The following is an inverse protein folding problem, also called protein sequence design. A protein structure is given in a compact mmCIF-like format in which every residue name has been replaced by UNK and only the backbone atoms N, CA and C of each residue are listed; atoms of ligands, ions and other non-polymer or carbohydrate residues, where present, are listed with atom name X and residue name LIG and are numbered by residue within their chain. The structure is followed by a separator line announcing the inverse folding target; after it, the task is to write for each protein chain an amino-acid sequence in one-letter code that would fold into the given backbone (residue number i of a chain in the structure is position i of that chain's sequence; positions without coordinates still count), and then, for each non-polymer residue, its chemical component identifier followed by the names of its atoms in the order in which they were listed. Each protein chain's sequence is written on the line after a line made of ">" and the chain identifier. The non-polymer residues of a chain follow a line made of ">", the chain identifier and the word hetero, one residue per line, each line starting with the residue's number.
data_IF_532448562910
#
_entry.id   IF_532448562910
#
_cell.length_a   1.000
_cell.length_b   1.000
_cell.length_c   1.000
_cell.angle_alpha   90.00
_cell.angle_beta   90.00
_cell.angle_gamma   90.00
#
_symmetry.space_group_name_H-M   'P 1'
#
loop_
_entity.id
_entity.type
_entity.pdbx_description
1 polymer ?
#
# COMPACT_ATOMS: atom_id res chain seq x y z
N UNK A 1 -5.72 15.27 -11.79
CA UNK A 1 -6.06 13.98 -12.45
C UNK A 1 -6.88 12.49 -11.45
N UNK A 2 -7.50 11.94 -11.81
CA UNK A 2 -7.68 11.48 -10.02
C UNK A 2 -8.00 10.29 -10.52
N UNK A 3 -7.45 9.18 -9.95
CA UNK A 3 -7.75 7.92 -10.19
C UNK A 3 -8.93 7.11 -9.82
N UNK A 4 -10.00 6.59 -10.41
CA UNK A 4 -10.76 5.65 -9.95
C UNK A 4 -10.57 4.54 -9.80
N UNK A 5 -11.02 3.44 -8.90
CA UNK A 5 -10.87 2.43 -8.80
C UNK A 5 -11.90 1.93 -8.08
N UNK A 6 -12.17 1.01 -9.11
CA UNK A 6 -13.26 -0.48 -8.71
C UNK A 6 -13.00 -0.94 -7.88
N UNK A 7 -13.73 -1.06 -6.46
CA UNK A 7 -13.76 -2.19 -5.93
C UNK A 7 -14.43 -3.69 -6.02
N UNK A 8 -14.50 -3.91 -7.33
CA UNK A 8 -15.82 -4.60 -8.07
C UNK A 8 -14.67 -6.12 -7.85
N UNK A 9 -15.14 -7.21 -8.34
CA UNK A 9 -14.45 -8.53 -8.48
C UNK A 9 -14.09 -8.72 -9.83
N UNK A 10 -14.67 -7.85 -10.74
CA UNK A 10 -14.74 -8.37 -12.06
C UNK A 10 -14.04 -7.25 -12.58
N UNK A 11 -12.24 -7.11 -13.17
CA UNK A 11 -11.61 -6.83 -13.52
C UNK A 11 -11.14 -5.50 -12.61
N UNK A 12 -9.62 -5.25 -11.98
CA UNK A 12 -9.45 -4.33 -11.25
C UNK A 12 -8.84 -3.12 -12.13
N UNK A 13 -9.30 -2.69 -13.06
CA UNK A 13 -9.09 -1.67 -13.93
C UNK A 13 -9.30 -0.27 -12.91
N UNK A 14 -8.06 0.38 -12.60
CA UNK A 14 -8.01 1.76 -12.38
C UNK A 14 -7.91 2.89 -13.52
N UNK A 15 -9.32 3.84 -13.45
CA UNK A 15 -8.98 4.63 -14.23
C UNK A 15 -8.85 5.68 -14.05
N UNK A 16 -7.90 6.29 -15.00
CA UNK A 16 -7.08 7.71 -14.89
C UNK A 16 -8.35 8.55 -15.38
N UNK A 17 -8.69 9.69 -14.48
CA UNK A 17 -10.18 10.60 -14.51
C UNK A 17 -9.49 12.07 -14.64
N UNK A 18 -9.16 12.76 -15.94
CA UNK A 18 -8.96 13.78 -15.88
C UNK A 18 -10.07 15.13 -15.26
N UNK A 19 -9.57 15.91 -14.67
CA UNK A 19 -9.80 17.06 -14.07
C UNK A 19 -11.16 17.77 -15.17
N UNK A 20 -12.16 17.71 -14.41
CA UNK A 20 -13.38 18.72 -15.69
C UNK A 20 -13.63 20.00 -14.83
N UNK A 21 -14.78 20.75 -15.41
CA UNK A 21 -15.32 21.49 -14.52
C UNK A 21 -16.61 21.08 -13.50
N UNK A 22 -16.70 19.70 -14.03
CA UNK A 22 -17.44 18.86 -12.81
C UNK A 22 -16.81 18.09 -11.60
N UNK A 23 -15.67 17.58 -12.55
CA UNK A 23 -14.72 16.78 -11.30
C UNK A 23 -13.31 17.91 -10.90
N UNK A 24 -13.90 18.41 -9.58
CA UNK A 24 -13.01 19.38 -9.17
C UNK A 24 -11.60 18.47 -8.95
N UNK A 25 -10.08 19.28 -9.01
CA UNK A 25 -9.15 18.44 -8.57
C UNK A 25 -9.20 18.31 -6.71
N UNK A 26 -8.53 17.11 -6.81
CA UNK A 26 -8.30 16.75 -5.12
C UNK A 26 -7.18 17.87 -4.23
N UNK A 27 -8.01 17.84 -3.72
CA UNK A 27 -7.14 18.93 -2.64
C UNK A 27 -6.67 18.26 -1.20
N UNK A 28 -5.50 18.17 -0.23
CA UNK A 28 -5.29 17.70 1.14
C UNK A 28 -4.38 18.55 1.89
N UNK A 29 -4.78 18.47 2.88
CA UNK A 29 -4.04 18.86 3.97
C UNK A 29 -3.66 18.35 4.72
N UNK A 30 -1.83 18.31 5.16
CA UNK A 30 -1.27 17.21 5.94
C UNK A 30 -0.59 17.96 7.22
N UNK A 31 -0.82 17.39 8.25
CA UNK A 31 -0.08 18.03 9.62
C UNK A 31 1.08 16.57 9.64
N UNK A 32 1.78 16.92 9.86
CA UNK A 32 2.98 15.96 10.67
C UNK A 32 3.98 16.60 12.05
N UNK A 33 4.39 15.76 12.73
CA UNK A 33 5.30 15.88 13.82
C UNK A 33 6.48 14.19 13.85
N UNK A 34 7.56 14.75 13.74
CA UNK A 34 8.60 13.79 13.50
C UNK A 34 9.73 13.86 14.85
N UNK A 35 10.04 12.61 15.34
CA UNK A 35 11.62 12.89 16.65
C UNK A 35 12.36 12.22 15.37
N UNK A 36 13.86 12.59 15.71
CA UNK A 36 14.57 11.91 14.92
C UNK A 36 15.70 11.65 15.76
N UNK A 37 16.62 10.70 15.90
CA UNK A 37 17.49 10.24 16.90
C UNK A 37 18.81 10.02 16.22
N UNK A 38 20.19 10.45 16.08
CA UNK A 38 21.10 9.45 15.68
C UNK A 38 21.76 9.09 17.37
N UNK A 39 22.26 7.78 17.58
CA UNK A 39 22.90 7.44 19.04
C UNK A 39 23.97 6.40 18.47
N UNK A 40 24.83 6.75 19.35
CA UNK A 40 25.80 4.87 19.62
C UNK A 40 26.87 5.68 18.49
N UNK A 41 27.22 6.92 18.86
CA UNK A 41 28.56 7.17 17.70
C UNK A 41 27.46 7.24 16.28
N UNK A 42 26.46 7.52 15.70
CA UNK A 42 25.74 7.45 14.52
C UNK A 42 25.90 5.97 13.83
N UNK A 43 25.77 4.27 15.37
CA UNK A 43 25.54 3.47 14.45
C UNK A 43 24.09 3.00 14.55
N UNK A 44 23.16 4.04 15.25
CA UNK A 44 21.84 3.76 15.11
C UNK A 44 21.17 4.96 14.67
N UNK A 45 20.34 4.97 14.11
CA UNK A 45 19.29 5.79 13.76
C UNK A 45 17.55 5.49 14.21
N UNK A 46 17.19 6.32 14.27
CA UNK A 46 15.89 6.19 14.99
C UNK A 46 14.82 7.27 14.77
N UNK A 47 13.84 6.93 14.19
CA UNK A 47 12.85 8.41 13.58
C UNK A 47 11.35 7.41 14.11
N UNK A 48 10.67 8.81 14.69
CA UNK A 48 8.90 8.18 15.25
C UNK A 48 8.16 9.80 14.77
N UNK A 49 7.50 9.15 13.62
CA UNK A 49 6.36 10.49 12.92
C UNK A 49 5.34 10.10 12.89
N UNK A 50 4.78 10.92 13.76
CA UNK A 50 2.74 10.75 13.79
C UNK A 50 2.13 12.33 12.47
N UNK A 51 1.58 11.71 11.85
CA UNK A 51 0.79 12.67 10.64
C UNK A 51 -1.08 12.30 10.39
N UNK A 52 -1.38 13.18 10.88
CA UNK A 52 -3.03 13.74 10.20
C UNK A 52 -3.15 14.47 8.68
N UNK A 53 -4.00 13.68 8.21
CA UNK A 53 -4.32 14.02 6.43
C UNK A 53 -5.48 14.10 6.29
N UNK A 54 -6.49 15.37 5.62
CA UNK A 54 -7.78 15.37 5.43
C UNK A 54 -7.69 15.99 3.75
N UNK A 55 -8.40 15.18 3.03
CA UNK A 55 -8.85 14.96 1.74
C UNK A 55 -10.17 15.30 1.11
N UNK A 56 -10.06 16.40 0.69
CA UNK A 56 -11.45 17.07 -0.09
C UNK A 56 -11.77 16.23 -1.68
N UNK A 57 -12.71 16.84 -2.16
CA UNK A 57 -13.01 16.22 -3.36
C UNK A 57 -13.03 14.89 -4.13
N UNK A 58 -12.64 13.69 -2.95
CA UNK A 58 -12.27 12.92 -3.88
C UNK A 58 -13.53 12.15 -4.47
N UNK A 59 -13.64 11.22 -5.72
CA UNK A 59 -13.94 10.85 -6.34
C UNK A 59 -14.08 9.29 -6.41
N UNK A 60 -15.45 9.20 -6.11
CA UNK A 60 -15.63 7.51 -6.30
C UNK A 60 -17.15 6.71 -7.43
N UNK A 61 -16.75 5.98 -7.84
CA UNK A 61 -18.10 5.28 -8.61
C UNK A 61 -19.31 5.14 -7.69
N UNK A 62 -20.64 5.75 -8.33
CA UNK A 62 -21.89 5.62 -7.78
C UNK A 62 -22.53 4.48 -7.32
N UNK A 63 -22.90 4.03 -6.42
CA UNK A 63 -23.88 2.94 -5.94
C UNK A 63 -24.32 2.07 -7.56
N UNK A 64 -24.40 1.65 -7.79
CA UNK A 64 -25.24 0.39 -9.23
C UNK A 64 -24.27 0.23 -10.48
N UNK A 65 -23.43 1.75 -10.76
CA UNK A 65 -22.40 1.51 -11.36
C UNK A 65 -21.44 0.94 -12.00
N UNK A 66 -21.26 0.26 -13.06
CA UNK A 66 -20.57 -0.33 -13.41
C UNK A 66 -19.34 0.30 -14.92
N UNK A 67 -17.77 0.39 -14.27
CA UNK A 67 -17.17 0.81 -15.68
C UNK A 67 -17.43 0.75 -16.87
N UNK A 68 -18.07 -0.14 -17.30
CA UNK A 68 -18.38 -1.14 -18.45
C UNK A 68 -19.77 -0.81 -18.82
N UNK A 69 -20.26 -0.32 -18.68
CA UNK A 69 -21.68 0.64 -18.48
C UNK A 69 -21.57 2.17 -19.17
N UNK A 70 -20.38 2.75 -19.49
CA UNK A 70 -20.08 3.78 -19.35
C UNK A 70 -20.07 4.36 -21.07
N UNK A 71 -19.55 3.27 -21.88
CA UNK A 71 -19.05 3.39 -23.32
C UNK A 71 -19.63 4.59 -24.11
N UNK A 72 -20.78 5.27 -23.46
CA UNK A 72 -21.56 6.12 -24.50
C UNK A 72 -21.95 7.83 -23.50
N UNK A 73 -21.81 7.33 -22.57
CA UNK A 73 -22.28 8.85 -22.12
C UNK A 73 -20.92 9.54 -21.24
N UNK A 74 -21.03 10.86 -21.08
CA UNK A 74 -20.13 11.48 -20.21
C UNK A 74 -19.80 10.88 -18.68
N UNK A 75 -18.47 10.45 -19.02
CA UNK A 75 -17.73 9.63 -17.88
C UNK A 75 -18.15 10.32 -16.42
N UNK A 76 -18.21 11.81 -16.57
CA UNK A 76 -18.36 12.66 -15.35
C UNK A 76 -19.77 12.10 -14.16
N UNK A 77 -20.42 12.11 -14.86
CA UNK A 77 -21.81 11.45 -14.60
C UNK A 77 -21.56 10.25 -13.52
N UNK A 78 -21.12 9.34 -13.62
CA UNK A 78 -20.85 8.29 -12.91
C UNK A 78 -19.89 7.98 -11.73
N UNK A 79 -19.63 9.50 -11.48
CA UNK A 79 -18.82 10.30 -9.96
C UNK A 79 -19.91 10.30 -9.47
N UNK A 80 -19.34 10.09 -7.69
CA UNK A 80 -19.71 10.88 -7.05
C UNK A 80 -18.43 11.37 -5.89
N UNK A 81 -18.95 12.75 -5.24
CA UNK A 81 -17.71 13.40 -4.64
C UNK A 81 -18.20 12.99 -3.16
N UNK A 82 -16.61 12.88 -2.37
CA UNK A 82 -16.44 13.05 -0.82
C UNK A 82 -15.29 13.51 -0.87
N UNK A 83 -14.88 12.93 0.93
CA UNK A 83 -14.05 13.50 1.47
C UNK A 83 -13.50 11.99 2.31
N UNK A 84 -11.71 12.21 3.10
CA UNK A 84 -11.77 11.21 3.27
C UNK A 84 -10.52 11.54 4.22
N UNK A 85 -10.01 11.12 5.54
CA UNK A 85 -8.92 11.52 6.56
C UNK A 85 -8.13 10.21 6.36
N UNK A 86 -6.64 10.30 6.90
CA UNK A 86 -6.10 9.15 6.68
C UNK A 86 -5.01 10.15 8.14
N UNK A 87 -4.63 9.00 8.95
CA UNK A 87 -3.41 8.87 10.57
C UNK A 87 -2.75 8.21 10.36
N UNK A 88 -1.76 8.26 11.29
CA UNK A 88 -0.76 7.16 11.28
C UNK A 88 0.12 7.64 12.49
N UNK A 89 1.16 6.37 12.15
CA UNK A 89 2.27 6.46 13.04
C UNK A 89 3.58 6.04 12.47
N UNK A 90 4.54 6.40 12.36
CA UNK A 90 5.93 5.89 11.10
C UNK A 90 6.93 5.51 12.50
N UNK A 91 7.81 4.73 12.26
CA UNK A 91 8.47 4.07 12.87
C UNK A 91 9.92 3.48 12.04
N UNK A 92 11.03 3.85 12.49
CA UNK A 92 12.33 3.64 11.49
C UNK A 92 12.96 3.39 12.43
N UNK A 93 13.93 2.26 12.51
CA UNK A 93 15.20 1.94 13.27
C UNK A 93 16.24 1.25 11.98
N UNK A 94 17.27 2.54 12.37
CA UNK A 94 18.24 1.98 11.43
C UNK A 94 19.60 1.74 11.87
N UNK A 95 20.24 0.45 11.43
CA UNK A 95 21.67 0.27 11.99
C UNK A 95 22.95 0.72 10.59
N UNK A 96 23.68 1.64 10.87
CA UNK A 96 24.35 1.71 10.12
C UNK A 96 25.74 1.34 10.02
N UNK A 97 26.43 0.75 11.15
CA UNK A 97 28.06 0.06 11.63
C UNK A 97 27.79 -1.04 11.91
N UNK A 98 29.38 -1.53 12.02
CA UNK A 98 29.46 -3.19 11.70
C UNK A 98 28.90 -4.12 10.93
N UNK A 99 29.11 -5.67 11.58
CA UNK A 99 29.20 -6.62 10.26
C UNK A 99 27.75 -7.02 10.07
N UNK A 100 26.73 -6.38 11.00
CA UNK A 100 25.15 -6.48 10.95
C UNK A 100 24.45 -5.40 10.77
N UNK A 101 24.09 -4.94 9.49
CA UNK A 101 23.61 -3.89 8.91
C UNK A 101 22.08 -3.63 8.80
N UNK A 102 21.34 -2.63 8.13
CA UNK A 102 19.99 -2.97 7.96
C UNK A 102 19.17 -1.80 8.53
N UNK A 103 17.97 -2.06 8.76
CA UNK A 103 16.28 -1.23 8.80
C UNK A 103 15.27 -1.57 9.13
N UNK A 104 14.77 -1.54 10.41
CA UNK A 104 12.76 -1.84 10.43
C UNK A 104 11.99 -1.06 10.25
N UNK A 105 11.42 -0.53 9.46
CA UNK A 105 10.41 0.26 9.47
C UNK A 105 8.85 -0.57 9.45
N UNK A 106 8.16 0.17 10.27
CA UNK A 106 6.88 -0.23 10.26
C UNK A 106 5.93 1.22 10.46
N UNK A 107 4.50 1.08 10.04
CA UNK A 107 4.02 2.13 9.95
C UNK A 107 2.46 1.27 10.66
N UNK A 108 1.83 2.13 11.10
CA UNK A 108 0.47 1.74 11.63
C UNK A 108 -0.39 3.22 10.85
N UNK A 109 -1.28 2.71 10.52
CA UNK A 109 -2.03 3.63 9.36
C UNK A 109 -3.84 3.21 9.53
N UNK A 110 -4.61 4.76 9.14
CA UNK A 110 -5.79 4.25 8.97
C UNK A 110 -6.28 5.50 7.87
N UNK A 111 -6.88 4.72 6.73
CA UNK A 111 -7.43 5.96 5.91
C UNK A 111 -9.06 5.43 5.78
N UNK A 112 -9.50 6.35 5.96
CA UNK A 112 -11.42 6.88 5.59
C UNK A 112 -12.20 7.36 5.04
N UNK A 113 -12.81 7.11 4.30
CA UNK A 113 -13.47 7.65 3.01
C UNK A 113 -15.18 7.98 3.65
N UNK A 114 -15.58 9.11 3.41
CA UNK A 114 -17.30 9.43 3.15
C UNK A 114 -17.39 9.94 2.12
N UNK A 115 -18.76 9.99 1.65
CA UNK A 115 -19.18 10.03 0.24
C UNK A 115 -20.95 9.57 0.57
N UNK A 116 -21.90 10.91 0.26
CA UNK A 116 -23.19 11.07 0.65
C UNK A 116 -23.92 9.72 0.40
N UNK A 117 -23.63 9.46 -0.73
CA UNK A 117 -24.09 8.60 -1.93
C UNK A 117 -23.25 7.10 -2.24
N UNK A 118 -22.77 7.13 -1.24
CA UNK A 118 -21.48 5.45 -0.93
C UNK A 118 -21.91 5.20 0.31
N UNK A 119 -22.44 3.52 0.37
CA UNK A 119 -22.10 3.47 1.61
C UNK A 119 -23.52 3.63 2.97
N UNK A 120 -24.49 3.99 1.94
CA UNK A 120 -25.55 4.60 2.80
C UNK A 120 -25.35 6.56 3.61
N UNK A 121 -24.01 6.53 3.27
CA UNK A 121 -23.87 7.83 3.72
C UNK A 121 -22.74 7.45 4.53
N UNK A 122 -22.25 6.19 5.07
CA UNK A 122 -22.05 5.86 6.07
C UNK A 122 -20.61 5.69 6.12
N UNK A 123 -18.89 6.32 6.79
CA UNK A 123 -17.82 5.99 6.80
C UNK A 123 -17.73 4.80 6.44
N UNK A 124 -16.71 4.56 5.56
CA UNK A 124 -16.06 2.96 5.13
C UNK A 124 -14.41 3.46 4.79
N UNK A 125 -13.52 2.39 5.01
CA UNK A 125 -12.34 2.34 4.71
C UNK A 125 -11.52 2.25 3.08
N UNK A 126 -10.90 3.07 2.81
CA UNK A 126 -10.20 3.15 1.63
C UNK A 126 -9.78 1.47 1.37
N UNK A 127 -9.78 1.64 0.06
CA UNK A 127 -9.74 0.10 -0.81
C UNK A 127 -7.77 -0.03 -0.05
N UNK A 128 -7.39 0.88 -0.19
CA UNK A 128 -5.65 0.61 0.31
C UNK A 128 -5.56 1.16 1.71
N UNK A 129 -6.43 0.49 2.76
CA UNK A 129 -5.89 0.80 3.97
C UNK A 129 -5.51 0.03 4.36
N UNK A 130 -3.80 -0.44 4.56
CA UNK A 130 -3.04 -1.09 5.32
C UNK A 130 -2.84 -0.90 6.51
N UNK A 131 -3.57 -1.56 7.37
CA UNK A 131 -3.40 -1.16 9.28
C UNK A 131 -2.15 -0.80 9.67
N UNK A 132 -1.48 -2.19 8.84
CA UNK A 132 0.14 -2.48 9.75
C UNK A 132 0.64 -2.72 8.18
N UNK A 133 1.80 -1.66 8.61
CA UNK A 133 3.20 -2.33 7.34
C UNK A 133 4.57 -2.52 8.07
N UNK A 134 5.24 -3.41 8.21
CA UNK A 134 6.08 -3.92 8.18
C UNK A 134 7.11 -4.44 7.02
N UNK A 135 8.36 -3.31 7.23
CA UNK A 135 9.76 -3.65 6.43
C UNK A 135 10.77 -4.03 7.22
N UNK A 136 11.49 -4.97 7.34
CA UNK A 136 12.71 -5.60 7.55
C UNK A 136 13.94 -5.63 6.42
N UNK A 137 15.35 -5.50 6.65
CA UNK A 137 16.35 -5.59 5.36
C UNK A 137 17.40 -5.19 6.32
N UNK A 138 18.48 -6.46 5.77
CA UNK A 138 19.57 -6.64 7.11
C UNK A 138 20.29 -7.20 5.81
N UNK A 139 21.75 -6.85 6.48
CA UNK A 139 22.72 -7.42 5.54
C UNK A 139 23.58 -7.48 6.35
N UNK A 140 24.51 -9.00 7.12
CA UNK A 140 25.28 -9.53 7.59
C UNK A 140 26.54 -10.39 6.64
N UNK A 141 27.98 -9.20 7.51
CA UNK A 141 28.91 -9.52 6.48
C UNK A 141 29.67 -10.84 7.47
N UNK A 142 29.90 -11.51 6.59
CA UNK A 142 30.04 -13.17 7.75
C UNK A 142 31.38 -12.88 7.32
N UNK A 143 32.31 -12.83 6.36
CA UNK A 143 33.53 -12.16 6.68
C UNK A 143 34.44 -11.04 5.32
N UNK A 144 35.56 -11.26 4.90
CA UNK A 144 35.60 -10.50 3.91
C UNK A 144 35.05 -10.72 2.48
N UNK A 145 34.64 -11.88 2.13
CA UNK A 145 34.19 -12.46 0.91
C UNK A 145 32.94 -12.86 0.94
N UNK A 146 32.05 -13.28 2.32
CA UNK A 146 30.66 -13.24 2.14
C UNK A 146 30.05 -12.22 3.04
N UNK A 147 28.99 -12.18 1.99
CA UNK A 147 27.82 -10.86 2.79
C UNK A 147 26.05 -11.75 2.42
N UNK A 148 25.36 -11.88 3.64
CA UNK A 148 24.45 -12.18 3.75
C UNK A 148 23.49 -11.31 3.82
N UNK A 149 22.25 -11.49 3.06
CA UNK A 149 21.17 -10.54 2.77
C UNK A 149 19.91 -10.79 3.46
N UNK A 150 18.91 -10.21 3.95
CA UNK A 150 17.47 -10.93 4.01
C UNK A 150 16.74 -9.87 4.10
N UNK A 151 15.62 -9.89 3.46
CA UNK A 151 14.12 -9.32 3.28
C UNK A 151 13.07 -9.63 3.74
N UNK A 152 12.11 -9.16 5.05
CA UNK A 152 11.05 -9.61 5.06
C UNK A 152 9.85 -8.43 4.73
N UNK A 153 9.33 -8.71 4.44
CA UNK A 153 7.72 -7.66 4.52
C UNK A 153 6.71 -8.38 5.15
N UNK A 154 5.67 -7.73 5.90
CA UNK A 154 4.55 -7.83 6.08
C UNK A 154 3.63 -6.84 5.86
N UNK A 155 1.93 -6.74 5.02
CA UNK A 155 1.40 -6.04 4.86
C UNK A 155 -0.22 -6.53 5.39
N UNK A 156 -0.95 -6.27 5.95
CA UNK A 156 -2.35 -6.23 5.96
C UNK A 156 -3.05 -6.07 4.95
N UNK A 157 -4.12 -6.97 4.47
CA UNK A 157 -4.62 -7.05 2.93
C UNK A 157 -5.64 -5.99 3.01
N UNK A 158 -5.54 -5.31 1.88
CA UNK A 158 -6.61 -4.46 1.51
C UNK A 158 -7.61 -4.94 1.52
N UNK A 159 -8.89 -3.53 1.61
CA UNK A 159 -10.16 -3.85 1.84
C UNK A 159 -10.69 -4.17 0.10
N UNK A 160 -11.70 -4.38 0.59
CA UNK A 160 -12.43 -4.91 -1.00
C UNK A 160 -14.53 -4.94 -0.50
N UNK A 161 -14.99 -4.39 -1.45
CA UNK A 161 -16.58 -5.01 -1.34
C UNK A 161 -16.78 -6.55 -2.17
N UNK A 162 -17.77 -7.03 -1.29
CA UNK A 162 -18.09 -8.84 -1.89
C UNK A 162 -19.23 -8.71 -2.12
N UNK A 163 -19.71 -9.43 -3.20
CA UNK A 163 -20.85 -9.64 -3.64
C UNK A 163 -21.38 -10.80 -2.14
N UNK A 164 -22.59 -10.40 -1.94
CA UNK A 164 -23.19 -11.69 -0.83
C UNK A 164 -24.29 -12.39 -0.86
N UNK A 165 -24.71 -11.94 -1.87
CA UNK A 165 -26.13 -12.54 -2.33
C UNK A 165 -26.65 -12.49 -4.01
N UNK A 166 -27.16 -12.93 -4.47
CA UNK A 166 -27.63 -13.01 -6.20
C UNK A 166 -29.05 -13.84 -6.00
N UNK A 167 -29.91 -12.53 -6.33
CA UNK A 167 -31.29 -13.00 -6.59
C UNK A 167 -31.68 -12.43 -7.88
N UNK A 168 -33.42 -13.06 -8.43
CA UNK A 168 -33.41 -12.83 -9.83
C UNK A 168 -34.78 -11.73 -9.92
N UNK A 169 -35.29 -10.91 -10.22
CA UNK A 169 -36.74 -9.98 -9.93
C UNK A 169 -36.85 -10.04 -11.53
N UNK A 170 -38.08 -10.28 -11.79
CA UNK A 170 -38.05 -9.96 -13.22
C UNK A 170 -37.79 -10.63 -14.83
N UNK A 171 -36.98 -11.31 -14.34
CA UNK A 171 -35.59 -11.81 -15.40
C UNK A 171 -34.35 -11.39 -15.58
N UNK A 172 -34.43 -9.99 -14.05
CA UNK A 172 -32.80 -9.36 -14.38
C UNK A 172 -32.54 -9.97 -12.89
N UNK A 173 -31.18 -9.80 -13.39
CA UNK A 173 -29.98 -10.72 -11.65
C UNK A 173 -29.83 -9.03 -11.27
N UNK A 174 -29.80 -9.53 -9.40
CA UNK A 174 -29.72 -7.82 -8.88
C UNK A 174 -28.62 -8.83 -8.30
N UNK A 175 -27.93 -8.19 -7.65
CA UNK A 175 -26.13 -8.55 -6.80
C UNK A 175 -26.62 -7.75 -5.63
N UNK A 176 -26.28 -8.05 -4.89
CA UNK A 176 -26.24 -7.50 -3.31
C UNK A 176 -25.13 -7.95 -2.94
N UNK A 177 -24.15 -6.68 -2.27
CA UNK A 177 -23.02 -6.55 -1.63
C UNK A 177 -22.27 -5.93 -0.47
N UNK A 178 -22.11 -6.80 0.32
CA UNK A 178 -21.54 -6.01 1.16
C UNK A 178 -20.87 -4.85 1.69
N UNK A 179 -21.26 -4.04 2.95
CA UNK A 179 -20.72 -2.43 3.23
C UNK A 179 -19.25 -2.03 2.48
N UNK A 180 -19.31 -0.89 1.73
CA UNK A 180 -18.21 -0.60 0.72
C UNK A 180 -16.84 -0.96 1.60
N UNK A 181 -16.38 -1.70 0.62
CA UNK A 181 -14.88 -1.82 1.50
C UNK A 181 -14.66 -2.92 2.63
N UNK A 182 -15.70 -3.58 2.64
CA UNK A 182 -16.30 -3.43 4.65
C UNK A 182 -15.37 -5.53 4.54
N UNK A 183 -14.39 -5.38 3.34
CA UNK A 183 -14.33 -7.09 3.81
C UNK A 183 -12.72 -6.86 3.51
N UNK A 184 -11.51 -7.54 4.45
CA UNK A 184 -10.21 -7.21 4.67
C UNK A 184 -9.88 -8.87 4.31
N UNK A 185 -9.49 -8.36 3.82
CA UNK A 185 -8.39 -9.40 2.23
C UNK A 185 -7.16 -9.95 3.77
N UNK A 186 -6.74 -11.12 3.33
CA UNK A 186 -5.90 -11.83 4.04
C UNK A 186 -4.71 -11.25 4.09
N UNK A 187 -3.70 -10.70 5.21
CA UNK A 187 -2.24 -10.33 4.83
C UNK A 187 -1.68 -10.82 3.83
N UNK A 188 -0.60 -10.18 3.19
CA UNK A 188 0.36 -10.43 2.91
C UNK A 188 1.97 -10.03 3.73
N UNK A 189 2.27 -11.43 3.35
CA UNK A 189 3.81 -11.37 3.98
C UNK A 189 4.87 -12.27 2.86
N UNK A 190 6.09 -11.81 3.07
CA UNK A 190 7.10 -12.45 1.89
C UNK A 190 8.74 -12.68 2.87
N UNK A 191 9.39 -13.33 2.18
CA UNK A 191 10.71 -13.11 2.61
C UNK A 191 11.98 -13.39 1.43
N UNK A 192 12.71 -13.12 1.51
CA UNK A 192 13.75 -13.06 0.65
C UNK A 192 15.19 -13.31 1.47
N UNK A 193 16.01 -14.05 1.20
CA UNK A 193 17.01 -14.38 1.13
C UNK A 193 18.71 -14.22 0.17
N UNK A 194 19.81 -13.72 0.64
CA UNK A 194 20.47 -13.88 -0.49
C UNK A 194 21.74 -14.03 0.29
N UNK A 195 22.57 -14.14 -0.80
CA UNK A 195 24.51 -14.26 -0.13
C UNK A 195 25.24 -14.01 -1.39
N UNK A 196 25.78 -12.90 -1.08
CA UNK A 196 26.96 -12.68 -2.13
C UNK A 196 28.56 -12.95 -1.79
N UNK A 197 29.15 -13.33 -2.67
CA UNK A 197 30.73 -13.69 -2.79
C UNK A 197 31.88 -12.73 -3.61
N UNK A 198 32.45 -12.05 -2.70
CA UNK A 198 33.31 -11.02 -3.73
C UNK A 198 34.53 -11.70 -3.46
N UNK A 199 35.00 -11.39 -4.53
CA UNK A 199 36.71 -12.35 -4.71
C UNK A 199 37.44 -10.92 -5.53
N UNK A 200 38.75 -10.97 -4.59
CA UNK A 200 39.35 -9.86 -5.67
C UNK A 200 40.63 -10.68 -6.22
N UNK A 201 41.39 -10.91 -6.96
CA UNK A 201 42.39 -11.43 -7.56
C UNK A 201 43.57 -10.92 -7.47
N UNK A 202 44.32 -11.32 -6.62
CA UNK A 202 45.76 -11.07 -6.01
C UNK A 202 46.78 -10.68 -6.47
N UNK A 203 46.41 -10.98 -8.46
CA UNK A 203 47.94 -10.98 -9.25
C UNK A 203 47.37 -9.83 -10.51
N UNK A 204 45.99 -9.39 -10.32
CA UNK A 204 45.63 -8.51 -11.30
C UNK A 204 44.07 -7.93 -10.48
N UNK A 205 43.97 -6.66 -11.19
CA UNK A 205 43.17 -5.75 -10.60
C UNK A 205 42.02 -5.59 -10.68
N UNK A 206 41.80 -7.52 -11.21
CA UNK A 206 39.95 -7.42 -11.15
C UNK A 206 39.29 -7.93 -9.96
N UNK A 207 38.22 -7.75 -10.23
CA UNK A 207 37.34 -7.74 -8.88
C UNK A 207 36.21 -8.46 -9.07
N UNK A 208 35.30 -10.21 -8.69
CA UNK A 208 34.60 -10.54 -9.32
C UNK A 208 33.24 -10.33 -7.62
N UNK A 209 32.12 -10.38 -8.29
CA UNK A 209 31.03 -10.53 -7.63
C UNK A 209 30.13 -11.50 -8.21
N UNK A 210 29.72 -12.54 -7.05
CA UNK A 210 28.93 -13.48 -7.12
C UNK A 210 27.33 -13.37 -6.55
N UNK A 211 26.40 -13.36 -7.08
CA UNK A 211 24.93 -13.00 -6.05
C UNK A 211 24.01 -14.43 -6.15
N UNK A 212 23.82 -14.72 -5.18
CA UNK A 212 23.24 -16.04 -5.05
C UNK A 212 21.40 -15.19 -4.47
N UNK A 213 20.59 -16.05 -4.87
CA UNK A 213 18.71 -14.77 -4.12
C UNK A 213 18.11 -15.93 -4.43
N UNK A 214 17.36 -16.06 -2.88
CA UNK A 214 16.40 -16.75 -3.16
C UNK A 214 14.74 -16.24 -3.08
N UNK A 215 14.46 -15.60 -3.94
CA UNK A 215 12.88 -15.14 -3.82
C UNK A 215 11.73 -15.60 -3.15
N UNK A 216 11.00 -15.39 -2.35
CA UNK A 216 9.91 -15.74 -1.77
C UNK A 216 10.24 -17.27 -1.28
N UNK A 217 11.09 -17.37 0.17
CA UNK A 217 12.12 -18.25 0.51
C UNK A 217 10.63 -19.36 0.91
N UNK A 218 9.48 -19.22 1.32
CA UNK A 218 8.66 -20.02 1.97
C UNK A 218 7.63 -20.30 1.05
N UNK A 219 7.90 -19.62 -0.13
CA UNK A 219 6.44 -20.24 -1.46
C UNK A 219 5.01 -19.37 -0.73
N UNK A 220 5.03 -18.57 -0.36
CA UNK A 220 3.56 -17.99 0.33
C UNK A 220 2.80 -17.55 -1.23
N UNK A 221 1.50 -18.45 -1.38
CA UNK A 221 0.70 -18.04 -2.22
C UNK A 221 0.02 -16.86 -2.01
#
# INVERSE_FOLDING_TARGET
>A
IHLASTSAVSLPTDLWVPSSPKIEPKFSRQYALGYFKNFVNDTYEASLEGYYKEMDNLIEYKEGVLPEDNTNQSSDNAFTFGDGESYGLEMLIKKNKGNLTGWIGYTLSKTTRYFKDVNQGNPFPAKYDRRHDLSITTSYQLNDKWTLSGVFVYSSGNNITLPTERYVIGGNVYTEFTSRNGFKMVPYHRMDIGATYDYKWKKRDYYSSWNFSIYNLYSRK
#
